data_IF_897744771479
#
_entry.id   IF_897744771479
#
_cell.length_a   1.000
_cell.length_b   1.000
_cell.length_c   1.000
_cell.angle_alpha   90.00
_cell.angle_beta   90.00
_cell.angle_gamma   90.00
#
_symmetry.space_group_name_H-M   'P 1'
#
loop_
_entity.id
_entity.type
_entity.pdbx_description
1 polymer ?
#
# COMPACT_ATOMS: atom_id res chain seq x y z
N UNK A 1 17.27 4.71 -24.28
CA UNK A 1 17.62 4.26 -23.05
C UNK A 1 17.57 4.86 -22.04
N UNK A 2 16.43 5.82 -21.12
CA UNK A 2 16.35 6.27 -19.88
C UNK A 2 15.78 5.43 -18.63
N UNK A 3 17.43 4.93 -18.16
CA UNK A 3 16.79 4.45 -16.98
C UNK A 3 16.04 5.18 -15.82
N UNK A 4 14.75 5.26 -16.03
CA UNK A 4 13.87 5.98 -15.33
C UNK A 4 14.33 5.76 -13.73
N UNK A 5 14.71 7.23 -12.88
CA UNK A 5 14.86 7.35 -11.81
C UNK A 5 14.31 6.95 -10.44
N UNK A 6 12.88 6.47 -11.36
CA UNK A 6 12.03 5.83 -10.59
C UNK A 6 12.39 3.95 -9.84
N UNK A 7 13.21 3.85 -11.10
CA UNK A 7 13.45 2.14 -10.96
C UNK A 7 14.79 2.24 -9.92
N UNK A 8 15.61 3.43 -9.91
CA UNK A 8 17.00 3.36 -8.88
C UNK A 8 15.76 3.38 -7.56
N UNK A 9 15.32 3.71 -7.16
CA UNK A 9 14.16 4.04 -5.85
C UNK A 9 13.55 3.35 -5.13
N UNK A 10 13.44 2.24 -6.51
CA UNK A 10 12.34 1.21 -6.20
C UNK A 10 13.77 0.18 -5.60
N UNK A 11 15.10 0.37 -5.60
CA UNK A 11 15.82 -0.60 -5.37
C UNK A 11 16.48 -0.98 -4.43
N UNK A 12 15.72 -2.37 -3.53
CA UNK A 12 15.93 -2.29 -2.32
C UNK A 12 17.16 -2.61 -2.13
N UNK A 13 18.25 -2.88 -2.43
CA UNK A 13 19.67 -3.06 -2.65
C UNK A 13 20.42 -1.61 -2.26
N UNK A 14 20.01 -0.83 -2.68
CA UNK A 14 20.49 0.41 -2.92
C UNK A 14 20.22 0.99 -1.73
N UNK A 15 18.65 1.15 -1.42
CA UNK A 15 18.27 1.51 -0.42
C UNK A 15 18.80 1.41 0.95
N UNK A 16 18.83 -0.08 1.02
CA UNK A 16 19.77 -0.67 2.65
C UNK A 16 21.34 -0.80 2.34
N UNK A 17 21.67 -0.32 1.51
CA UNK A 17 23.12 0.03 1.77
C UNK A 17 23.25 1.62 2.12
N UNK A 18 22.46 2.63 1.83
CA UNK A 18 22.44 3.64 2.03
C UNK A 18 22.44 3.27 3.55
N UNK A 19 20.98 2.78 3.93
CA UNK A 19 20.66 2.62 5.49
C UNK A 19 21.74 2.27 6.10
N UNK A 20 22.84 1.07 5.97
CA UNK A 20 23.62 1.28 6.59
C UNK A 20 24.56 2.43 7.15
N UNK A 21 24.74 2.89 5.56
CA UNK A 21 25.80 4.46 6.10
C UNK A 21 25.30 5.98 7.09
N UNK A 22 23.90 5.87 6.58
CA UNK A 22 22.85 6.58 7.82
C UNK A 22 23.48 5.87 9.30
N UNK A 23 23.11 4.97 9.27
CA UNK A 23 23.06 4.56 11.27
C UNK A 23 24.49 4.64 11.38
N UNK A 24 25.82 4.05 10.49
CA UNK A 24 27.19 4.19 10.74
C UNK A 24 27.70 6.07 11.12
N UNK A 25 26.59 6.96 10.04
CA UNK A 25 27.04 8.46 11.11
C UNK A 25 25.82 9.09 11.88
N UNK A 26 24.75 8.33 11.96
CA UNK A 26 24.13 8.64 13.07
C UNK A 26 24.74 8.31 14.44
N UNK A 27 25.54 6.72 14.93
CA UNK A 27 26.45 6.42 15.99
C UNK A 27 27.60 7.38 15.82
N UNK A 28 27.89 7.89 15.01
CA UNK A 28 28.99 9.00 15.11
C UNK A 28 28.42 10.39 15.63
N UNK A 29 27.25 10.99 15.60
CA UNK A 29 26.31 12.08 15.46
C UNK A 29 24.64 12.03 15.68
N UNK A 30 24.46 11.41 16.77
CA UNK A 30 22.95 10.91 17.10
C UNK A 30 22.21 12.00 16.89
N UNK A 31 22.16 13.17 17.09
CA UNK A 31 21.19 14.48 16.95
C UNK A 31 21.44 14.82 15.27
N UNK A 32 22.22 13.86 14.44
CA UNK A 32 21.57 15.10 12.88
C UNK A 32 20.39 14.61 12.67
N UNK A 33 19.51 15.38 12.38
CA UNK A 33 18.44 15.51 12.17
C UNK A 33 17.80 15.56 10.74
N UNK A 34 18.87 15.59 9.92
CA UNK A 34 18.95 15.22 8.47
C UNK A 34 19.65 13.84 7.82
N UNK A 35 20.42 13.33 8.62
CA UNK A 35 20.70 12.10 8.99
C UNK A 35 19.22 11.46 8.71
N UNK A 36 19.01 11.61 10.17
CA UNK A 36 17.39 10.87 10.73
C UNK A 36 16.18 10.95 9.69
N UNK A 37 16.16 11.71 9.15
CA UNK A 37 14.99 12.00 8.22
C UNK A 37 15.38 11.27 6.65
N UNK A 38 16.74 11.62 6.61
CA UNK A 38 16.89 10.42 5.06
C UNK A 38 16.47 9.26 5.45
N UNK A 39 17.33 8.67 6.83
CA UNK A 39 16.89 7.40 7.22
C UNK A 39 15.52 6.93 7.23
N UNK A 40 14.67 7.68 7.77
CA UNK A 40 13.80 7.51 8.32
C UNK A 40 12.81 7.40 6.73
N UNK A 41 13.08 8.23 6.08
CA UNK A 41 12.61 8.04 4.14
C UNK A 41 12.85 6.51 3.86
N UNK A 42 14.08 6.31 3.96
CA UNK A 42 14.85 4.92 3.34
C UNK A 42 13.56 3.88 3.94
N UNK A 43 13.75 4.09 5.57
CA UNK A 43 12.64 3.13 6.02
C UNK A 43 11.53 2.54 5.98
N UNK A 44 10.84 4.14 5.38
CA UNK A 44 9.44 4.40 4.75
C UNK A 44 9.79 3.50 3.22
N UNK A 45 10.75 3.80 2.26
CA UNK A 45 10.79 3.15 1.39
C UNK A 45 10.76 1.64 0.90
N UNK A 46 11.67 1.27 2.34
CA UNK A 46 11.66 -0.30 2.80
C UNK A 46 10.71 -1.04 3.22
N UNK A 47 9.79 -0.35 3.67
CA UNK A 47 8.54 -1.05 4.37
C UNK A 47 8.51 -1.55 5.56
N UNK A 48 10.01 -0.64 6.57
CA UNK A 48 10.35 -0.92 7.64
C UNK A 48 9.44 -0.02 8.24
N UNK A 49 8.24 -0.26 8.43
CA UNK A 49 7.44 1.08 8.94
C UNK A 49 7.74 1.82 10.61
N UNK A 50 7.77 0.50 11.36
CA UNK A 50 7.95 0.74 12.79
C UNK A 50 9.46 1.81 12.71
N UNK A 51 10.45 0.93 11.90
CA UNK A 51 11.69 1.51 12.02
C UNK A 51 11.78 3.26 11.52
N UNK A 52 10.75 3.53 10.68
CA UNK A 52 10.63 4.94 9.87
C UNK A 52 10.08 6.12 11.11
N UNK A 53 9.29 5.07 11.89
CA UNK A 53 8.12 5.78 12.93
C UNK A 53 9.34 5.98 14.13
N UNK A 54 10.49 5.09 14.12
CA UNK A 54 11.45 5.58 15.35
C UNK A 54 12.20 6.54 15.31
N UNK A 55 12.59 6.50 13.45
CA UNK A 55 13.75 8.08 13.27
C UNK A 55 12.15 9.50 13.33
N UNK A 56 11.14 9.34 12.84
CA UNK A 56 10.63 10.71 13.18
C UNK A 56 10.82 10.81 14.53
N UNK A 57 10.39 9.76 15.36
CA UNK A 57 10.04 10.28 16.81
C UNK A 57 11.36 10.78 17.47
N UNK A 58 12.71 10.36 17.31
CA UNK A 58 14.05 10.84 17.56
C UNK A 58 14.54 12.04 16.88
N UNK A 59 13.85 12.81 15.72
CA UNK A 59 13.94 14.10 15.10
C UNK A 59 12.49 14.79 16.20
N UNK A 60 11.36 14.61 16.74
CA UNK A 60 10.53 14.57 17.16
C UNK A 60 11.32 15.34 18.46
N UNK A 61 12.27 14.67 19.20
CA UNK A 61 13.45 14.68 20.96
C UNK A 61 14.30 16.00 20.19
N UNK A 62 14.46 15.90 19.25
CA UNK A 62 15.79 17.30 18.66
C UNK A 62 15.17 18.32 18.57
N UNK A 63 14.13 18.31 17.71
CA UNK A 63 12.97 19.21 17.18
C UNK A 63 11.90 19.14 17.47
N UNK A 64 11.48 19.82 18.64
CA UNK A 64 9.73 20.07 19.16
C UNK A 64 8.80 20.34 18.50
N UNK A 65 8.88 21.26 16.90
CA UNK A 65 7.86 22.00 16.61
C UNK A 65 8.21 21.11 15.10
N UNK A 66 8.52 20.20 15.07
CA UNK A 66 8.71 19.30 13.82
C UNK A 66 7.56 18.84 12.87
N UNK A 67 6.51 19.76 12.55
CA UNK A 67 5.27 19.08 12.43
C UNK A 67 5.27 17.64 11.23
N UNK A 68 6.19 18.03 10.34
CA UNK A 68 6.30 17.03 9.22
C UNK A 68 6.80 15.08 10.13
N UNK A 69 7.83 15.74 10.94
CA UNK A 69 8.27 14.06 11.68
C UNK A 69 6.94 13.84 12.37
N UNK A 70 6.48 14.76 12.88
CA UNK A 70 5.16 14.50 14.19
C UNK A 70 4.26 13.58 13.53
N UNK A 71 4.01 13.85 12.51
CA UNK A 71 2.88 13.51 11.19
C UNK A 71 3.29 12.02 10.76
N UNK A 72 4.49 11.79 10.53
CA UNK A 72 5.33 10.91 9.67
C UNK A 72 5.19 9.48 10.89
N UNK A 73 5.96 9.96 12.04
CA UNK A 73 5.85 9.76 13.07
C UNK A 73 4.25 8.41 13.60
N UNK A 74 3.27 9.47 13.99
CA UNK A 74 1.77 8.85 14.01
C UNK A 74 1.81 7.86 12.99
N UNK A 75 1.42 8.42 11.73
CA UNK A 75 0.98 7.59 10.58
C UNK A 75 1.20 6.54 10.66
N UNK A 76 2.68 6.31 10.67
CA UNK A 76 3.66 4.83 10.43
C UNK A 76 3.56 4.22 11.54
N UNK A 77 3.19 5.18 13.08
CA UNK A 77 3.30 3.81 13.97
C UNK A 77 1.44 3.56 13.94
N UNK A 78 0.58 4.29 13.39
CA UNK A 78 -0.70 3.33 13.47
C UNK A 78 -1.29 4.21 14.76
N UNK A 79 -1.29 5.46 14.88
CA UNK A 79 -1.37 6.23 16.02
C UNK A 79 -2.46 7.47 15.93
N UNK A 80 -3.08 7.77 16.82
CA UNK A 80 -3.74 9.02 16.65
C UNK A 80 -3.51 10.11 15.06
N UNK A 81 -3.54 10.09 14.49
CA UNK A 81 -2.83 11.41 13.61
C UNK A 81 -2.78 12.78 13.97
N UNK A 82 -1.37 13.12 13.93
CA UNK A 82 -1.17 14.81 13.87
C UNK A 82 -1.24 15.61 12.52
N UNK A 83 -1.26 16.54 12.64
CA UNK A 83 -1.63 17.55 11.18
C UNK A 83 -0.18 17.60 10.65
N UNK A 84 -0.71 17.30 8.97
CA UNK A 84 0.42 17.67 8.25
C UNK A 84 0.64 19.59 8.14
N UNK A 85 1.51 19.71 7.63
CA UNK A 85 1.81 21.33 7.47
C UNK A 85 0.85 21.86 6.23
N UNK A 86 0.55 23.06 6.74
CA UNK A 86 -0.55 23.56 5.53
C UNK A 86 -0.26 23.74 4.28
N UNK A 87 1.05 24.46 4.18
CA UNK A 87 1.93 24.97 3.58
C UNK A 87 2.56 23.72 2.27
N UNK A 88 2.36 22.05 2.51
CA UNK A 88 3.33 21.45 2.03
C UNK A 88 1.79 20.97 1.00
N UNK A 89 2.34 20.53 -0.09
CA UNK A 89 1.94 20.55 -1.00
C UNK A 89 1.35 18.78 -1.13
N UNK A 90 2.64 18.15 -0.93
CA UNK A 90 2.48 16.59 -1.20
C UNK A 90 2.47 15.80 0.14
N UNK A 91 0.89 15.47 0.49
CA UNK A 91 0.99 14.63 1.86
C UNK A 91 1.06 13.10 1.71
N UNK A 92 1.99 12.54 2.65
CA UNK A 92 1.82 11.18 2.77
C UNK A 92 0.12 10.68 3.35
N UNK A 93 -0.33 9.89 2.09
CA UNK A 93 -1.88 9.29 2.54
C UNK A 93 -2.29 8.59 4.01
N UNK A 94 -3.07 9.01 4.57
CA UNK A 94 -3.57 8.17 5.54
C UNK A 94 -4.06 7.03 5.17
N UNK A 95 -3.45 5.64 5.77
CA UNK A 95 -3.80 4.20 5.83
C UNK A 95 -4.29 3.42 6.89
N UNK A 96 -4.59 2.35 7.23
CA UNK A 96 -4.58 1.24 8.20
C UNK A 96 -4.19 0.21 7.61
N UNK A 97 -3.77 -0.70 8.36
CA UNK A 97 -3.68 -2.18 8.15
C UNK A 97 -4.39 -3.00 8.93
N UNK A 98 -5.63 -4.25 8.67
CA UNK A 98 -5.90 -5.30 9.39
C UNK A 98 -5.32 -6.73 8.99
N UNK A 99 -4.42 -6.90 10.31
CA UNK A 99 -3.91 -8.37 9.63
C UNK A 99 -4.86 -9.04 9.94
N UNK A 100 -5.19 -10.79 9.49
CA UNK A 100 -5.54 -11.59 9.62
C UNK A 100 -7.21 -11.59 9.56
N UNK A 101 -7.09 -10.68 8.53
CA UNK A 101 -8.78 -9.63 8.11
C UNK A 101 -9.65 -10.66 7.62
N UNK A 102 -9.63 -11.66 7.00
CA UNK A 102 -10.29 -12.91 7.15
C UNK A 102 -9.77 -13.78 8.15
N UNK A 103 -11.11 -14.74 8.64
CA UNK A 103 -11.18 -15.66 9.67
C UNK A 103 -10.02 -16.80 9.06
N UNK A 104 -9.02 -17.73 9.88
CA UNK A 104 -8.76 -18.56 9.13
C UNK A 104 -9.25 -19.76 8.22
N UNK A 105 -10.42 -20.05 8.73
CA UNK A 105 -11.65 -20.99 7.98
C UNK A 105 -11.72 -20.24 6.30
N UNK A 106 -12.59 -18.84 6.50
CA UNK A 106 -12.63 -18.03 5.32
C UNK A 106 -12.00 -17.73 4.16
N UNK A 107 -10.15 -17.56 4.78
CA UNK A 107 -8.90 -17.61 4.18
C UNK A 107 -8.92 -19.01 3.43
N UNK A 108 -8.58 -20.05 3.96
CA UNK A 108 -8.50 -21.43 3.73
C UNK A 108 -9.41 -21.56 2.90
N UNK A 109 -10.53 -21.58 3.15
CA UNK A 109 -12.05 -21.79 1.59
C UNK A 109 -11.64 -20.76 0.94
N UNK A 110 -11.18 -19.46 0.97
CA UNK A 110 -10.95 -18.62 -0.34
C UNK A 110 -9.61 -19.26 -1.39
N UNK A 111 -8.60 -19.11 -0.38
CA UNK A 111 -7.59 -19.88 -1.37
C UNK A 111 -8.04 -21.38 -2.00
N UNK A 112 -8.93 -21.83 -1.63
CA UNK A 112 -8.96 -23.44 -2.20
C UNK A 112 -10.56 -23.11 -3.44
N UNK A 113 -11.06 -21.84 -3.03
CA UNK A 113 -12.17 -21.71 -4.16
C UNK A 113 -11.28 -21.36 -5.61
N UNK A 114 -9.87 -19.97 -5.35
CA UNK A 114 -9.38 -19.53 -6.30
C UNK A 114 -8.55 -20.82 -7.03
N UNK A 115 -8.02 -21.26 -5.94
CA UNK A 115 -7.17 -22.31 -7.28
C UNK A 115 -8.05 -23.02 -8.02
N UNK A 116 -9.25 -23.50 -7.91
CA UNK A 116 -10.50 -24.51 -8.44
C UNK A 116 -10.80 -23.40 -9.50
N UNK A 117 -10.90 -22.21 -9.56
CA UNK A 117 -11.36 -21.04 -10.75
C UNK A 117 -9.93 -20.84 -11.67
N UNK A 118 -8.80 -20.81 -11.45
CA UNK A 118 -7.71 -20.04 -12.08
C UNK A 118 -7.92 -20.42 -13.81
N UNK A 119 -8.61 -21.06 -14.56
CA UNK A 119 -8.51 -20.79 -16.09
C UNK A 119 -10.23 -20.00 -16.26
N UNK A 120 -10.62 -19.38 -15.20
CA UNK A 120 -11.73 -18.57 -15.40
C UNK A 120 -11.05 -16.96 -15.30
N UNK A 121 -9.77 -17.23 -14.96
CA UNK A 121 -9.15 -15.79 -14.63
C UNK A 121 -8.72 -14.94 -16.07
N UNK A 122 -9.78 -13.77 -15.98
CA UNK A 122 -10.04 -12.50 -17.63
C UNK A 122 -8.67 -11.73 -17.53
N UNK A 123 -7.74 -11.18 -18.47
CA UNK A 123 -6.63 -10.25 -18.15
C UNK A 123 -7.58 -8.77 -17.92
N UNK A 124 -7.47 -8.31 -17.09
CA UNK A 124 -8.12 -7.13 -16.08
C UNK A 124 -8.11 -5.62 -17.36
N UNK A 125 -9.18 -5.38 -17.52
CA UNK A 125 -9.26 -3.49 -18.25
C UNK A 125 -9.23 -2.52 -17.42
N UNK A 126 -8.72 -1.29 -17.57
CA UNK A 126 -8.48 -0.17 -16.80
C UNK A 126 -10.08 0.68 -17.70
N UNK A 127 -10.19 1.75 -17.55
CA UNK A 127 -11.77 2.17 -17.48
C UNK A 127 -11.70 2.71 -19.08
N UNK A 128 -10.41 2.73 -19.90
CA UNK A 128 -10.94 2.61 -21.35
C UNK A 128 -10.38 1.68 -22.09
N UNK A 129 -9.76 0.58 -22.15
CA UNK A 129 -9.35 -0.77 -22.55
C UNK A 129 -8.82 -1.55 -22.28
N UNK A 130 -8.22 -2.55 -22.29
CA UNK A 130 -6.70 -3.29 -22.44
C UNK A 130 -5.79 -2.74 -22.57
N UNK A 131 -4.74 -2.13 -21.52
CA UNK A 131 -3.88 -1.75 -22.10
C UNK A 131 -2.82 -2.57 -20.82
N UNK A 132 -2.23 -3.14 -21.88
CA UNK A 132 -1.29 -4.10 -20.94
C UNK A 132 0.28 -3.14 -20.41
N UNK A 133 0.17 -1.95 -20.97
CA UNK A 133 1.31 -1.22 -20.40
C UNK A 133 0.98 -0.52 -19.05
N UNK A 134 0.09 -0.44 -19.01
CA UNK A 134 -1.03 0.58 -17.24
C UNK A 134 -1.12 -0.98 -16.32
N UNK A 135 -1.43 -1.70 -16.73
CA UNK A 135 -1.71 -3.23 -15.98
C UNK A 135 -1.94 -4.29 -16.12
N UNK A 136 -1.06 -5.35 -15.90
CA UNK A 136 -1.21 -6.53 -16.10
C UNK A 136 -1.68 -7.29 -14.66
N UNK A 137 -3.22 -7.47 -14.79
CA UNK A 137 -3.46 -8.35 -13.89
C UNK A 137 -4.35 -9.40 -14.62
N UNK A 138 -5.06 -10.56 -14.03
CA UNK A 138 -5.99 -11.22 -14.15
C UNK A 138 -7.80 -10.73 -12.99
N UNK A 139 -8.93 -10.44 -13.35
CA UNK A 139 -10.03 -10.53 -12.39
C UNK A 139 -11.09 -11.12 -13.07
N UNK A 140 -11.29 -11.49 -11.50
CA UNK A 140 -12.90 -12.08 -11.51
C UNK A 140 -13.50 -11.20 -10.23
N UNK A 141 -15.06 -11.32 -11.08
CA UNK A 141 -16.02 -10.47 -10.34
C UNK A 141 -16.84 -12.06 -9.87
N UNK A 142 -17.15 -12.26 -8.09
CA UNK A 142 -17.74 -12.90 -7.33
C UNK A 142 -18.62 -12.35 -7.24
N UNK A 143 -20.16 -12.88 -6.98
CA UNK A 143 -20.79 -13.02 -6.50
C UNK A 143 -21.57 -14.08 -5.80
N UNK A 144 -20.58 -14.80 -5.42
CA UNK A 144 -21.23 -15.77 -4.32
C UNK A 144 -20.95 -15.69 -2.65
N UNK A 145 -21.12 -16.73 -1.89
CA UNK A 145 -20.97 -16.86 -0.49
C UNK A 145 -19.62 -15.96 -0.10
N UNK A 146 -18.35 -15.94 -0.32
CA UNK A 146 -17.06 -15.54 0.00
C UNK A 146 -17.03 -13.76 -0.51
N UNK A 147 -18.22 -12.62 -1.35
CA UNK A 147 -18.64 -11.83 -1.39
C UNK A 147 -19.53 -11.42 -0.06
N UNK A 148 -20.67 -11.79 0.22
CA UNK A 148 -21.39 -11.60 1.22
C UNK A 148 -20.08 -11.93 2.62
N UNK A 149 -19.19 -12.40 2.58
CA UNK A 149 -18.56 -12.51 3.93
C UNK A 149 -17.38 -11.59 3.82
N UNK A 150 -17.02 -11.34 2.80
CA UNK A 150 -15.71 -10.26 2.63
C UNK A 150 -17.08 -9.04 3.04
N UNK A 151 -17.74 -8.65 2.39
CA UNK A 151 -18.99 -7.63 2.84
C UNK A 151 -19.37 -7.27 4.15
N UNK A 152 -19.47 -8.15 4.54
CA UNK A 152 -20.14 -8.11 6.31
C UNK A 152 -18.71 -7.52 7.17
N UNK A 153 -17.47 -8.27 6.43
CA UNK A 153 -16.42 -7.75 6.97
C UNK A 153 -16.01 -6.37 7.15
N UNK A 154 -15.68 -5.92 5.78
CA UNK A 154 -15.66 -4.34 5.87
C UNK A 154 -16.99 -3.90 6.23
N UNK A 155 -17.75 -4.11 6.53
CA UNK A 155 -19.11 -3.07 7.12
C UNK A 155 -18.79 -3.36 8.67
N UNK A 156 -18.41 -4.06 8.88
CA UNK A 156 -18.00 -4.44 10.54
C UNK A 156 -16.68 -3.68 10.75
N UNK A 157 -15.94 -3.58 10.12
CA UNK A 157 -14.29 -2.51 10.58
C UNK A 157 -14.34 -1.11 10.20
N UNK A 158 -15.97 -1.00 9.41
CA UNK A 158 -15.71 0.27 8.47
C UNK A 158 -15.63 1.81 9.32
N UNK A 159 -16.26 1.25 10.77
CA UNK A 159 -16.13 2.54 11.36
C UNK A 159 -14.84 3.16 12.40
N UNK A 160 -13.98 1.77 12.51
CA UNK A 160 -12.40 1.66 12.97
C UNK A 160 -11.54 2.11 12.12
N UNK A 161 -12.15 1.69 10.47
CA UNK A 161 -11.19 2.24 9.48
C UNK A 161 -11.34 3.79 9.33
N UNK A 162 -12.86 4.48 9.40
CA UNK A 162 -12.73 5.50 9.15
C UNK A 162 -12.17 6.36 10.64
N UNK A 163 -12.22 6.19 11.39
CA UNK A 163 -11.67 6.98 12.89
C UNK A 163 -10.02 6.52 12.40
N UNK A 164 -9.65 5.55 11.98
CA UNK A 164 -7.93 5.84 11.60
C UNK A 164 -7.31 6.46 10.23
N UNK A 165 -8.52 6.66 9.63
CA UNK A 165 -8.85 7.37 8.21
C UNK A 165 -8.58 8.94 8.73
N UNK A 166 -9.36 9.27 10.02
CA UNK A 166 -9.73 10.28 9.96
C UNK A 166 -10.90 11.15 8.87
N UNK A 167 -11.43 9.85 8.05
CA UNK A 167 -12.60 9.78 7.48
C UNK A 167 -14.02 10.11 8.71
N UNK A 168 -14.65 11.23 8.33
CA UNK A 168 -16.43 11.23 8.83
C UNK A 168 -17.09 9.64 8.20
N UNK A 169 -17.33 8.95 9.33
CA UNK A 169 -18.52 7.84 9.31
C UNK A 169 -19.48 8.27 7.93
N UNK A 170 -19.63 7.09 7.29
CA UNK A 170 -20.94 7.64 6.30
C UNK A 170 -21.83 6.19 5.70
N UNK A 171 -22.85 5.95 5.46
CA UNK A 171 -23.63 5.32 5.32
C UNK A 171 -22.60 4.60 3.42
N UNK A 172 -22.62 2.97 3.80
CA UNK A 172 -22.11 2.39 2.75
C UNK A 172 -23.18 2.17 1.59
N UNK A 173 -22.71 2.99 0.37
CA UNK A 173 -23.52 2.65 -0.55
C UNK A 173 -22.92 0.89 -1.04
N UNK A 174 -22.77 0.99 -2.48
CA UNK A 174 -22.30 0.06 -3.12
C UNK A 174 -21.10 -0.47 -3.12
N UNK A 175 -20.30 -1.61 -2.81
CA UNK A 175 -18.78 -1.82 -2.48
C UNK A 175 -18.56 -2.67 -3.76
N UNK A 176 -17.64 -2.16 -4.54
CA UNK A 176 -17.27 -3.14 -5.10
C UNK A 176 -16.12 -3.37 -4.88
N UNK A 177 -16.10 -5.30 -5.15
CA UNK A 177 -15.39 -6.18 -4.74
C UNK A 177 -15.05 -6.74 -5.56
N UNK A 178 -13.02 -6.81 -6.01
CA UNK A 178 -12.46 -7.44 -7.01
C UNK A 178 -11.42 -8.26 -7.04
N UNK A 179 -11.53 -9.81 -7.07
CA UNK A 179 -10.13 -10.36 -6.98
C UNK A 179 -9.18 -10.29 -8.71
N UNK A 180 -8.26 -9.71 -8.19
CA UNK A 180 -6.80 -9.53 -9.12
C UNK A 180 -6.48 -11.01 -8.53
N UNK A 181 -5.76 -11.45 -9.97
CA UNK A 181 -4.65 -12.48 -9.72
C UNK A 181 -3.51 -11.77 -10.31
N UNK A 182 -1.98 -11.64 -10.09
CA UNK A 182 -0.74 -11.69 -10.55
C UNK A 182 0.54 -12.52 -10.72
N UNK A 183 0.37 -12.59 -11.84
CA UNK A 183 1.86 -13.44 -12.49
C UNK A 183 3.03 -12.91 -12.55
N UNK A 184 4.16 -13.68 -13.23
CA UNK A 184 5.17 -13.46 -13.39
C UNK A 184 5.18 -11.82 -14.18
N UNK A 185 5.88 -10.96 -13.36
CA UNK A 185 6.07 -9.59 -14.24
C UNK A 185 5.32 -8.85 -14.53
N UNK A 186 3.42 -9.32 -13.85
CA UNK A 186 2.74 -8.37 -13.72
C UNK A 186 2.69 -7.22 -12.12
N UNK A 187 2.01 -6.61 -13.11
CA UNK A 187 2.61 -4.82 -11.89
C UNK A 187 1.16 -4.36 -12.40
N UNK A 188 0.96 -2.83 -11.36
CA UNK A 188 0.44 -1.74 -11.95
C UNK A 188 0.55 -0.59 -11.89
N UNK A 189 0.93 0.30 -12.75
CA UNK A 189 1.45 1.64 -12.58
C UNK A 189 1.06 2.62 -12.10
N UNK A 190 1.53 3.37 -10.82
CA UNK A 190 0.92 4.60 -10.15
C UNK A 190 -1.01 5.43 -11.30
N UNK A 191 -1.65 5.05 -10.06
CA UNK A 191 -2.57 5.64 -10.81
C UNK A 191 -3.68 5.96 -9.29
N UNK A 192 -4.78 6.66 -9.10
CA UNK A 192 -5.73 7.00 -8.11
C UNK A 192 -7.24 6.98 -8.84
N UNK A 193 -7.96 6.25 -8.23
CA UNK A 193 -9.25 5.85 -8.09
C UNK A 193 -10.76 6.69 -8.50
N UNK A 194 -10.02 8.27 -8.31
CA UNK A 194 -11.13 9.07 -7.86
C UNK A 194 -11.62 9.01 -9.41
N UNK A 195 -11.70 8.77 -10.16
CA UNK A 195 -12.06 8.85 -11.65
C UNK A 195 -13.23 7.66 -12.07
N UNK A 196 -12.99 6.96 -11.62
CA UNK A 196 -14.44 5.41 -11.59
C UNK A 196 -15.80 6.18 -11.67
N UNK A 197 -15.90 7.59 -11.92
CA UNK A 197 -17.62 8.09 -11.78
C UNK A 197 -18.42 8.00 -10.75
N UNK A 198 -17.60 7.78 -9.64
CA UNK A 198 -18.36 7.39 -8.41
C UNK A 198 -17.59 8.66 -7.02
N UNK A 199 -18.69 8.35 -6.10
CA UNK A 199 -18.47 8.90 -4.77
C UNK A 199 -17.13 7.71 -3.50
N UNK A 200 -16.39 7.42 -4.44
CA UNK A 200 -15.79 6.32 -3.65
C UNK A 200 -14.80 7.29 -2.50
N UNK A 201 -14.94 6.78 -1.33
CA UNK A 201 -14.01 7.17 -0.31
C UNK A 201 -13.35 6.87 0.10
N UNK A 202 -12.78 5.12 0.06
CA UNK A 202 -11.79 4.71 0.77
C UNK A 202 -11.77 3.50 -0.59
N UNK A 203 -10.25 3.33 -0.59
CA UNK A 203 -9.89 1.81 -1.35
C UNK A 203 -9.37 1.15 -0.31
N UNK A 204 -9.42 -0.55 -0.89
CA UNK A 204 -8.87 -1.38 -0.23
C UNK A 204 -7.94 -2.54 -1.18
N UNK A 205 -6.88 -3.00 -0.02
CA UNK A 205 -6.41 -4.18 -1.21
C UNK A 205 -5.95 -4.80 -0.01
N UNK A 206 -6.14 -6.06 -0.04
CA UNK A 206 -5.94 -7.64 0.61
C UNK A 206 -5.29 -8.72 -0.04
N UNK A 207 -4.21 -8.98 0.35
CA UNK A 207 -3.14 -10.26 -0.23
C UNK A 207 -3.19 -11.40 0.38
N UNK A 208 -3.42 -12.33 -0.68
CA UNK A 208 -3.70 -13.89 -0.25
C UNK A 208 -2.45 -14.72 -0.81
N UNK A 209 -2.18 -15.31 0.09
CA UNK A 209 -1.08 -15.82 -1.10
C UNK A 209 -1.09 -17.72 -0.07
N UNK A 210 -0.62 -18.79 -0.90
CA UNK A 210 -0.73 -19.80 -0.35
C UNK A 210 1.26 -19.88 0.19
N UNK A 211 1.32 -20.52 1.76
CA UNK A 211 2.20 -20.60 2.27
C UNK A 211 3.00 -21.99 1.70
N UNK A 212 4.78 -21.83 1.96
CA UNK A 212 5.16 -20.96 2.27
C UNK A 212 5.17 -19.56 0.88
N UNK A 213 5.47 -18.43 1.08
CA UNK A 213 5.66 -17.33 -0.10
C UNK A 213 6.70 -17.88 -1.18
N UNK A 214 5.97 -17.86 -2.47
CA UNK A 214 7.00 -18.76 -3.44
C UNK A 214 6.88 -17.19 -4.22
N UNK A 215 6.56 -15.95 -3.89
CA UNK A 215 7.33 -15.19 -4.70
C UNK A 215 7.71 -13.58 -3.64
N UNK A 216 8.65 -12.89 -4.64
CA UNK A 216 8.89 -11.03 -3.97
C UNK A 216 8.40 -10.35 -5.31
N UNK A 217 8.55 -9.16 -4.82
CA UNK A 217 7.87 -7.90 -5.56
C UNK A 217 6.75 -7.80 -5.05
N UNK A 218 5.67 -7.39 -5.73
CA UNK A 218 4.49 -6.93 -6.01
C UNK A 218 3.85 -6.34 -4.88
N UNK A 219 4.67 -5.08 -4.25
CA UNK A 219 4.95 -4.50 -3.19
C UNK A 219 4.05 -3.31 -3.84
N UNK A 220 2.90 -3.17 -2.63
CA UNK A 220 1.85 -1.63 -2.70
C UNK A 220 2.54 -0.63 -2.59
N UNK A 221 2.58 0.28 -3.40
CA UNK A 221 3.09 1.76 -3.08
C UNK A 221 2.28 2.67 -2.93
N UNK A 222 2.15 3.32 -1.88
CA UNK A 222 1.17 4.80 -1.78
C UNK A 222 1.99 5.70 -1.63
N UNK A 223 1.49 6.58 -2.87
CA UNK A 223 2.74 7.75 -2.87
C UNK A 223 2.63 8.93 -2.32
N UNK A 224 3.49 10.10 -1.92
CA UNK A 224 2.91 10.93 -1.40
C UNK A 224 1.80 11.89 -2.29
N UNK A 225 0.60 11.91 -1.90
CA UNK A 225 -0.08 12.90 -3.05
C UNK A 225 -0.47 14.43 -2.72
N UNK A 226 -0.74 15.00 -4.12
CA UNK A 226 -1.71 16.12 -4.07
C UNK A 226 -2.37 16.40 -4.37
N UNK A 227 -3.59 16.30 -3.55
CA UNK A 227 -5.08 15.51 -3.38
C UNK A 227 -5.76 16.81 -4.75
N UNK A 228 -5.26 18.10 -4.09
CA UNK A 228 -5.59 19.36 -4.82
C UNK A 228 -5.59 19.47 -6.30
N UNK A 229 -4.19 19.19 -6.53
CA UNK A 229 -3.58 19.82 -7.88
C UNK A 229 -3.50 17.93 -8.62
N UNK A 230 -4.18 16.88 -8.02
CA UNK A 230 -4.19 15.56 -8.56
C UNK A 230 -3.12 15.14 -9.28
N UNK A 231 -1.96 15.64 -8.49
CA UNK A 231 -0.46 14.76 -9.11
C UNK A 231 -0.11 14.24 -7.70
N UNK A 232 1.31 13.45 -8.12
CA UNK A 232 1.87 12.48 -6.51
C UNK A 232 3.29 12.82 -7.02
N UNK A 233 3.79 12.31 -5.98
CA UNK A 233 5.18 12.64 -5.95
C UNK A 233 6.06 10.97 -6.22
N UNK A 234 6.31 10.69 -7.34
CA UNK A 234 7.51 9.42 -7.65
C UNK A 234 8.41 8.77 -7.28
N UNK A 235 9.25 10.01 -6.16
CA UNK A 235 10.06 9.64 -5.49
C UNK A 235 10.02 9.71 -3.86
N UNK A 236 8.22 9.93 -3.19
CA UNK A 236 8.02 9.96 -1.95
C UNK A 236 7.09 8.48 -1.77
N UNK A 237 7.11 8.25 -0.90
CA UNK A 237 6.11 7.10 -0.91
C UNK A 237 6.29 5.77 0.17
N UNK A 238 5.27 5.66 0.99
CA UNK A 238 5.08 4.61 1.98
C UNK A 238 4.87 3.05 1.19
N UNK A 239 5.80 2.37 1.48
CA UNK A 239 5.93 0.95 0.61
C UNK A 239 5.11 -0.40 1.67
N UNK A 240 4.38 -1.18 1.06
CA UNK A 240 3.68 -2.31 1.97
C UNK A 240 4.13 -3.52 1.39
N UNK A 241 5.06 -4.39 2.40
CA UNK A 241 5.01 -5.50 1.98
C UNK A 241 4.01 -6.65 1.66
N UNK A 242 3.83 -7.64 1.02
CA UNK A 242 2.96 -8.33 0.86
C UNK A 242 2.42 -9.33 1.84
N UNK A 243 1.72 -9.14 2.66
CA UNK A 243 1.58 -10.24 3.79
C UNK A 243 0.66 -10.85 3.79
N UNK A 244 0.38 -12.17 4.01
CA UNK A 244 -0.92 -13.16 3.62
C UNK A 244 -1.94 -12.66 4.39
N UNK A 245 -3.37 -12.16 4.19
CA UNK A 245 -4.03 -11.99 4.81
C UNK A 245 -4.41 -10.60 5.50
N UNK A 246 -3.11 -9.76 5.02
CA UNK A 246 -3.33 -8.78 5.34
C UNK A 246 -4.01 -7.49 4.24
N UNK A 247 -4.98 -6.70 5.51
CA UNK A 247 -6.05 -5.87 4.31
C UNK A 247 -5.49 -4.15 4.51
N UNK A 248 -4.98 -3.30 3.36
CA UNK A 248 -4.76 -1.91 3.80
C UNK A 248 -5.76 -1.23 2.98
N UNK A 249 -6.00 -0.68 4.02
CA UNK A 249 -7.37 0.98 3.77
C UNK A 249 -6.57 2.08 3.21
N UNK A 250 -7.16 3.30 2.52
CA UNK A 250 -6.57 4.08 2.28
C UNK A 250 -7.84 4.95 1.21
N UNK A 251 -7.84 6.48 1.76
CA UNK A 251 -8.29 7.35 1.16
C UNK A 251 -8.22 7.03 -0.67
N UNK A 252 -9.19 6.75 -1.35
CA UNK A 252 -9.28 6.77 -3.02
C UNK A 252 -8.82 7.45 -4.03
N UNK A 253 -8.64 8.28 -3.85
CA UNK A 253 -8.04 9.68 -4.23
C UNK A 253 -6.43 9.68 -4.05
N UNK A 254 -5.88 8.68 -3.01
CA UNK A 254 -4.36 8.82 -3.07
C UNK A 254 -4.16 7.63 -4.52
N UNK A 255 -2.82 8.35 -4.76
CA UNK A 255 -2.06 7.50 -5.80
C UNK A 255 -1.43 6.42 -5.66
N UNK A 256 -1.08 5.40 -5.61
CA UNK A 256 -0.98 3.84 -5.64
C UNK A 256 -0.11 2.91 -6.43
N UNK A 257 0.57 1.99 -6.58
CA UNK A 257 1.29 1.17 -7.70
C UNK A 257 1.17 -0.50 -6.87
N UNK A 258 1.58 -0.96 -7.75
CA UNK A 258 2.17 -2.40 -7.40
C UNK A 258 3.13 -2.69 -8.07
N UNK A 259 4.27 -2.53 -7.78
CA UNK A 259 5.45 -3.17 -8.33
C UNK A 259 5.47 -4.54 -8.99
N UNK A 260 6.49 -4.85 -9.62
CA UNK A 260 6.12 -6.12 -10.37
C UNK A 260 6.33 -7.12 -9.88
N UNK A 261 5.59 -8.35 -10.09
CA UNK A 261 5.70 -9.80 -9.50
C UNK A 261 7.06 -10.29 -9.68
N UNK A 262 7.74 -11.20 -8.85
CA UNK A 262 8.80 -12.03 -9.70
C UNK A 262 8.45 -13.19 -8.80
N UNK A 263 8.11 -14.62 -9.73
CA UNK A 263 7.69 -16.06 -8.77
C UNK A 263 8.06 -16.77 -10.08
N UNK A 264 8.87 -18.32 -9.78
CA UNK A 264 9.50 -18.99 -10.73
C UNK A 264 8.09 -19.89 -10.90
N UNK A 265 7.77 -20.03 -12.30
CA UNK A 265 6.91 -20.48 -12.94
C UNK A 265 5.33 -19.90 -13.36
N UNK A 266 4.51 -20.11 -14.12
CA UNK A 266 3.38 -19.75 -14.64
C UNK A 266 2.11 -19.73 -13.69
N UNK A 267 1.85 -20.48 -12.98
CA UNK A 267 0.86 -21.01 -12.28
C UNK A 267 0.31 -19.67 -11.17
N UNK A 268 -0.50 -19.02 -10.84
CA UNK A 268 -1.36 -18.70 -9.91
C UNK A 268 -0.66 -18.47 -8.68
N UNK A 269 0.34 -17.24 -8.28
CA UNK A 269 0.39 -17.78 -6.60
C UNK A 269 0.26 -16.75 -5.76
N UNK A 270 -0.84 -15.39 -6.17
CA UNK A 270 -0.81 -14.25 -5.15
C UNK A 270 -2.22 -13.83 -6.07
N UNK A 271 -2.80 -13.62 -5.05
CA UNK A 271 -4.31 -12.70 -5.22
C UNK A 271 -4.63 -11.77 -4.79
N UNK A 272 -4.88 -10.26 -4.88
CA UNK A 272 -4.88 -9.27 -4.47
C UNK A 272 -6.60 -9.11 -4.09
N UNK A 273 -7.14 -9.00 -3.37
CA UNK A 273 -8.68 -8.93 -3.63
C UNK A 273 -8.02 -7.25 -3.16
N UNK A 274 -9.20 -5.96 -4.17
CA UNK A 274 -9.69 -4.87 -3.89
C UNK A 274 -10.87 -4.22 -4.55
#
# INVERSE_FOLDING_TARGET
>A
MRSDFSEILLDTDILQRAAVKLDEKLCRNPEDVESMTSLGEIYRKLGMLEKAAEMYGKICNVTTDNRKAKYLQTLLAGEHLALWPDDEKFIPPQFTQIKNYLSATTHEELLSFVSGIESEFNPSTVLSGYYPEVSKSFVYYFRNEFYEALREQLVACLPTICERLQIKLFSHGYISLEIKAYRHSDYFRPHSDRYTGGNRRINFGCVFYFTPKRFSGGDFLLFDTDFEGQNFLPTRFTRFIPEDNCAIFYPSDSYHSVTPVKTQGLNLKTVVLQ
#
